data_IF_299079388155
#
_entry.id   IF_299079388155
#
_cell.length_a   1.000
_cell.length_b   1.000
_cell.length_c   1.000
_cell.angle_alpha   90.00
_cell.angle_beta   90.00
_cell.angle_gamma   90.00
#
_symmetry.space_group_name_H-M   'P 1'
#
loop_
_entity.id
_entity.type
_entity.pdbx_description
1 polymer ?
#
# COMPACT_ATOMS: atom_id res chain seq x y z
N UNK A 1 5.21 -17.77 0.43
CA UNK A 1 5.00 -16.86 -0.38
C UNK A 1 4.40 -15.64 -0.08
N UNK A 2 4.89 -14.21 0.01
CA UNK A 2 4.13 -13.16 0.33
C UNK A 2 3.79 -12.37 -1.04
N UNK A 3 2.48 -12.50 -1.02
CA UNK A 3 1.81 -11.70 -2.21
C UNK A 3 1.65 -10.18 -2.42
N UNK A 4 1.66 -9.43 -3.54
CA UNK A 4 1.36 -8.26 -3.81
C UNK A 4 -0.26 -7.83 -4.00
N UNK A 5 -0.21 -7.07 -2.67
CA UNK A 5 -1.88 -7.05 -2.71
C UNK A 5 -2.50 -5.70 -2.64
N UNK A 6 -1.14 -4.81 -2.93
CA UNK A 6 -1.74 -3.02 -2.76
C UNK A 6 -0.90 -2.21 -3.54
N UNK A 7 -1.37 -1.43 -4.32
CA UNK A 7 -0.48 -0.61 -5.01
C UNK A 7 -0.20 0.90 -4.39
N UNK A 8 0.58 1.59 -4.60
CA UNK A 8 0.47 2.91 -4.43
C UNK A 8 1.34 3.98 -5.42
N UNK A 9 0.81 5.17 -5.40
CA UNK A 9 1.34 6.40 -6.55
C UNK A 9 0.99 7.89 -5.41
N UNK A 10 1.89 8.40 -6.08
CA UNK A 10 1.98 9.99 -5.30
C UNK A 10 1.24 10.81 -6.08
N UNK A 11 0.33 11.85 -5.32
CA UNK A 11 -0.43 12.56 -6.10
C UNK A 11 0.00 13.92 -5.66
N UNK A 12 0.01 14.77 -6.27
CA UNK A 12 0.10 16.57 -6.17
C UNK A 12 -0.73 17.32 -5.77
N UNK A 13 -1.93 16.59 -6.64
CA UNK A 13 -3.58 17.44 -6.03
C UNK A 13 -4.40 15.69 -6.60
N UNK A 14 -4.70 15.55 -5.50
CA UNK A 14 -5.13 14.44 -4.79
C UNK A 14 -6.95 14.50 -6.46
N UNK A 15 -7.28 15.65 -5.73
CA UNK A 15 -8.96 15.81 -6.89
C UNK A 15 -8.52 15.64 -7.96
N UNK A 16 -7.53 16.02 -8.93
CA UNK A 16 -7.36 16.13 -10.05
C UNK A 16 -7.19 14.65 -10.25
N UNK A 17 -6.07 14.05 -9.72
CA UNK A 17 -5.46 12.67 -10.30
C UNK A 17 -7.13 11.54 -9.77
N UNK A 18 -7.83 11.98 -8.90
CA UNK A 18 -9.25 11.07 -8.39
C UNK A 18 -9.76 11.28 -10.10
N UNK A 19 -10.46 12.41 -10.27
CA UNK A 19 -11.21 12.83 -11.40
C UNK A 19 -10.30 11.95 -12.68
N UNK A 20 -9.36 12.20 -12.58
CA UNK A 20 -8.38 11.27 -14.10
C UNK A 20 -8.67 9.97 -14.11
N UNK A 21 -8.47 8.91 -12.96
CA UNK A 21 -8.64 7.66 -12.66
C UNK A 21 -9.96 7.58 -13.00
N UNK A 22 -10.90 7.89 -12.33
CA UNK A 22 -12.20 7.83 -12.24
C UNK A 22 -13.10 7.83 -14.01
N UNK A 23 -12.74 9.19 -14.64
CA UNK A 23 -13.30 9.21 -15.56
C UNK A 23 -12.61 8.47 -16.91
N UNK A 24 -11.38 8.05 -16.85
CA UNK A 24 -10.87 6.97 -17.42
C UNK A 24 -10.79 5.76 -17.51
N UNK A 25 -11.03 5.16 -15.73
CA UNK A 25 -10.75 3.96 -15.72
C UNK A 25 -12.51 3.64 -14.72
N UNK A 26 -12.94 4.40 -14.60
CA UNK A 26 -13.89 3.60 -13.61
C UNK A 26 -13.48 3.61 -12.23
N UNK A 27 -12.06 3.80 -11.72
CA UNK A 27 -12.06 3.77 -10.45
C UNK A 27 -12.36 4.72 -9.85
N UNK A 28 -12.85 4.25 -8.14
CA UNK A 28 -13.87 4.83 -6.85
C UNK A 28 -12.45 5.25 -6.27
N UNK A 29 -12.82 6.29 -5.78
CA UNK A 29 -11.95 7.12 -4.49
C UNK A 29 -12.99 7.29 -3.39
N UNK A 30 -11.96 7.59 -2.01
CA UNK A 30 -12.43 7.81 -0.52
C UNK A 30 -10.78 8.40 -0.10
N UNK A 31 -11.55 9.86 0.14
CA UNK A 31 -10.47 10.53 0.41
C UNK A 31 -10.63 10.45 2.25
N UNK A 32 -9.21 10.28 2.75
CA UNK A 32 -9.21 10.43 4.06
C UNK A 32 -8.80 11.33 4.44
N UNK A 33 -9.03 11.65 5.73
CA UNK A 33 -8.56 12.78 6.17
C UNK A 33 -6.80 13.05 6.85
N UNK A 34 -6.34 14.04 7.74
CA UNK A 34 -5.01 14.48 8.15
C UNK A 34 -4.64 13.41 8.58
N UNK A 35 -5.16 12.71 9.88
CA UNK A 35 -5.21 11.48 10.55
C UNK A 35 -4.96 10.28 10.09
N UNK A 36 -5.05 10.14 8.98
CA UNK A 36 -4.77 9.17 7.57
C UNK A 36 -3.44 9.11 6.99
N UNK A 37 -3.03 10.45 6.94
CA UNK A 37 -2.20 11.43 6.09
C UNK A 37 -2.18 11.69 4.52
N UNK A 38 -4.01 12.32 4.73
CA UNK A 38 -4.38 12.96 3.46
C UNK A 38 -4.40 11.90 2.75
N UNK A 39 -4.25 10.42 2.74
CA UNK A 39 -4.39 9.24 1.83
C UNK A 39 -5.59 9.11 1.02
N UNK A 40 -5.74 8.54 -0.05
CA UNK A 40 -6.90 8.26 -0.98
C UNK A 40 -7.01 7.06 -1.07
N UNK A 41 -7.96 6.34 -0.84
CA UNK A 41 -8.22 4.87 -0.91
C UNK A 41 -8.61 4.25 -2.62
N UNK A 42 -8.10 3.76 -3.20
CA UNK A 42 -8.83 3.68 -4.42
C UNK A 42 -8.90 2.34 -4.81
N UNK A 43 -10.36 2.01 -5.38
CA UNK A 43 -10.68 0.23 -5.63
C UNK A 43 -11.13 0.57 -6.69
N UNK A 44 -9.85 0.06 -7.74
CA UNK A 44 -10.20 -0.55 -9.31
C UNK A 44 -11.09 -1.90 -9.25
N UNK A 45 -11.62 -2.69 -8.65
CA UNK A 45 -12.13 -3.49 -8.63
C UNK A 45 -13.60 -3.72 -7.47
N UNK A 46 -14.41 -4.17 -7.89
CA UNK A 46 -15.43 -4.53 -6.68
C UNK A 46 -15.13 -5.09 -5.57
N UNK A 47 -15.15 -4.68 -3.91
CA UNK A 47 -14.80 -5.59 -3.24
C UNK A 47 -15.78 -6.36 -3.01
N UNK A 48 -15.29 -7.70 -1.63
CA UNK A 48 -16.85 -8.62 -1.20
C UNK A 48 -16.28 -7.81 0.69
N UNK A 49 -17.63 -8.29 1.25
CA UNK A 49 -17.66 -7.97 2.48
C UNK A 49 -16.15 -7.82 3.38
N UNK A 50 -15.22 -8.68 2.97
CA UNK A 50 -13.95 -8.87 3.69
C UNK A 50 -12.90 -7.33 2.78
N UNK A 51 -13.50 -6.76 1.88
CA UNK A 51 -12.63 -5.93 1.35
C UNK A 51 -11.71 -6.06 0.43
N UNK A 52 -11.90 -7.22 -0.15
CA UNK A 52 -10.95 -7.66 -0.92
C UNK A 52 -11.88 -7.67 -2.40
N UNK A 53 -10.60 -7.57 -3.45
CA UNK A 53 -11.44 -7.73 -5.01
C UNK A 53 -12.05 -8.88 -4.79
N UNK A 54 -13.46 -9.09 -5.86
CA UNK A 54 -13.93 -10.26 -6.32
C UNK A 54 -13.35 -10.93 -7.21
N UNK A 55 -12.27 -10.28 -7.91
CA UNK A 55 -12.01 -11.01 -9.32
C UNK A 55 -10.34 -11.22 -8.48
N UNK A 56 -10.48 -12.89 -8.78
CA UNK A 56 -8.83 -12.69 -8.42
C UNK A 56 -7.79 -12.20 -9.38
N UNK A 57 -6.65 -11.97 -8.52
CA UNK A 57 -5.83 -11.09 -9.68
C UNK A 57 -5.81 -9.55 -9.44
N UNK A 58 -6.96 -9.43 -9.58
CA UNK A 58 -7.20 -7.67 -9.35
C UNK A 58 -6.67 -6.74 -7.64
N UNK A 59 -5.96 -6.03 -8.05
CA UNK A 59 -6.11 -5.40 -6.44
C UNK A 59 -6.41 -3.96 -6.57
N UNK A 60 -6.69 -3.50 -5.72
CA UNK A 60 -6.73 -2.12 -5.31
C UNK A 60 -5.68 -1.20 -4.54
N UNK A 61 -6.05 0.02 -4.25
CA UNK A 61 -4.48 0.93 -3.87
C UNK A 61 -5.04 1.94 -3.26
N UNK A 62 -4.19 3.01 -3.50
CA UNK A 62 -4.04 3.69 -2.76
C UNK A 62 -3.36 5.21 -3.06
N UNK A 63 -3.67 6.60 -3.34
CA UNK A 63 -3.06 7.79 -3.61
C UNK A 63 -2.04 8.45 -2.18
N UNK A 64 -1.03 8.55 -2.02
CA UNK A 64 -0.37 9.72 -1.07
C UNK A 64 0.32 10.40 -1.53
N UNK A 65 -0.05 11.94 -0.56
CA UNK A 65 0.58 13.21 -1.07
C UNK A 65 2.22 12.90 -1.32
N UNK A 66 2.67 14.20 -2.63
CA UNK A 66 3.96 13.34 -3.18
C UNK A 66 4.56 14.64 -2.38
N UNK A 67 5.71 14.13 -1.58
CA UNK A 67 6.79 15.41 -0.54
C UNK A 67 7.85 15.60 -1.50
N UNK A 68 8.24 16.73 -1.07
CA UNK A 68 8.97 17.40 -2.15
C UNK A 68 11.06 16.92 -1.44
N UNK A 69 10.63 16.30 -0.17
CA UNK A 69 11.89 16.12 0.46
C UNK A 69 12.10 14.50 0.62
N UNK A 70 11.33 13.82 -0.11
CA UNK A 70 11.03 12.39 -0.16
C UNK A 70 11.98 12.10 -1.38
N UNK A 71 12.71 11.10 -1.52
CA UNK A 71 12.92 10.32 -2.79
C UNK A 71 12.24 9.57 -3.31
N UNK A 72 12.55 9.18 -4.35
CA UNK A 72 11.75 7.80 -5.25
C UNK A 72 10.16 7.74 -4.72
N UNK A 73 9.94 9.06 -5.31
CA UNK A 73 8.16 8.55 -4.95
C UNK A 73 7.94 7.87 -6.38
N UNK A 74 7.56 7.33 -6.99
CA UNK A 74 6.96 6.72 -7.91
C UNK A 74 5.68 5.97 -7.86
N UNK A 75 5.14 5.21 -8.59
CA UNK A 75 4.09 3.90 -8.41
C UNK A 75 5.00 2.70 -8.05
N UNK A 76 4.33 2.45 -6.75
CA UNK A 76 4.92 1.40 -6.39
C UNK A 76 4.06 0.13 -5.57
N UNK A 77 4.36 -0.90 -5.28
CA UNK A 77 3.46 -2.18 -4.68
C UNK A 77 3.84 -2.60 -3.25
N UNK A 78 2.77 -2.77 -2.32
CA UNK A 78 2.95 -3.44 -1.39
C UNK A 78 2.79 -4.56 -0.95
N UNK A 79 3.84 -5.26 -0.34
CA UNK A 79 3.64 -6.97 -0.01
C UNK A 79 2.97 -7.05 1.07
N UNK A 80 2.00 -8.30 0.98
CA UNK A 80 1.42 -8.82 2.18
C UNK A 80 2.38 -9.49 3.02
N UNK A 81 2.85 -9.69 4.35
CA UNK A 81 3.72 -9.91 5.15
C UNK A 81 3.30 -11.22 6.43
N UNK A 82 3.46 -11.87 6.73
CA UNK A 82 3.19 -12.75 7.95
C UNK A 82 3.70 -12.37 9.19
N UNK A 83 5.11 -11.60 9.20
CA UNK A 83 5.88 -11.28 9.91
C UNK A 83 6.59 -10.14 9.48
N UNK A 84 6.34 -8.72 10.01
CA UNK A 84 7.08 -7.52 9.13
C UNK A 84 8.23 -7.38 10.13
N UNK A 85 8.74 -8.02 11.28
CA UNK A 85 9.98 -7.90 11.97
C UNK A 85 10.73 -8.97 10.93
N UNK A 86 10.30 -10.06 11.21
CA UNK A 86 11.10 -11.25 10.41
C UNK A 86 11.38 -10.65 9.01
N UNK A 87 10.92 -10.19 8.44
CA UNK A 87 10.61 -9.84 7.01
C UNK A 87 11.87 -8.86 6.74
N UNK A 88 11.88 -7.15 7.69
CA UNK A 88 12.91 -6.51 7.92
C UNK A 88 14.24 -7.12 7.80
N UNK A 89 14.26 -7.86 8.88
CA UNK A 89 15.73 -8.79 8.60
C UNK A 89 16.28 -9.41 7.96
N UNK A 90 14.87 -9.76 6.44
CA UNK A 90 15.58 -10.97 5.58
C UNK A 90 15.75 -9.79 4.48
N UNK A 91 14.94 -8.52 4.43
CA UNK A 91 15.77 -7.61 3.46
C UNK A 91 17.10 -7.55 3.45
N UNK A 92 17.69 -6.61 4.61
CA UNK A 92 18.47 -6.63 5.05
C UNK A 92 19.74 -7.55 5.29
N UNK A 93 19.63 -9.09 5.22
CA UNK A 93 20.44 -10.11 4.40
C UNK A 93 20.54 -10.15 3.41
N UNK A 94 19.14 -10.21 2.94
CA UNK A 94 19.38 -10.00 1.42
C UNK A 94 20.01 -8.87 0.53
N UNK A 95 20.53 -7.61 0.91
CA UNK A 95 20.96 -6.76 0.27
C UNK A 95 20.28 -5.69 0.22
N UNK A 96 18.68 -5.69 0.62
CA UNK A 96 18.13 -4.58 0.83
C UNK A 96 18.12 -3.40 2.15
N UNK A 97 17.33 -2.30 1.76
CA UNK A 97 17.29 -1.28 2.94
C UNK A 97 16.07 -1.09 3.20
N UNK A 98 16.00 -1.55 4.84
CA UNK A 98 14.90 -0.82 5.14
C UNK A 98 14.59 0.29 6.17
N UNK A 99 13.59 1.34 5.72
CA UNK A 99 13.58 2.64 5.87
C UNK A 99 12.78 3.19 6.97
N UNK A 100 13.48 2.52 8.06
CA UNK A 100 12.82 3.67 9.57
C UNK A 100 11.98 1.96 10.47
N UNK A 101 11.24 2.30 11.39
CA UNK A 101 10.85 1.43 12.23
C UNK A 101 9.15 1.30 11.75
N UNK A 102 8.41 0.34 11.97
CA UNK A 102 7.07 0.02 11.36
C UNK A 102 6.26 0.58 11.87
N UNK A 103 5.12 1.43 11.15
CA UNK A 103 4.31 2.07 11.60
C UNK A 103 2.89 1.26 11.91
N UNK A 104 2.01 1.99 12.99
CA UNK A 104 1.00 1.41 13.17
C UNK A 104 -0.18 1.85 11.88
N UNK A 105 -0.73 1.27 11.33
CA UNK A 105 -2.06 2.25 10.55
C UNK A 105 -3.34 1.95 11.30
N UNK A 106 -4.20 2.26 11.33
CA UNK A 106 -5.12 1.87 12.77
C UNK A 106 -6.35 0.84 11.87
N UNK A 107 -6.49 -0.18 12.19
CA UNK A 107 -7.58 -0.60 11.55
C UNK A 107 -7.01 -1.58 10.13
N UNK A 108 -5.93 -2.11 10.11
CA UNK A 108 -5.18 -2.24 8.91
C UNK A 108 -3.76 -2.95 8.85
N UNK A 109 -2.80 -2.65 9.72
CA UNK A 109 -1.95 -3.20 10.36
C UNK A 109 -0.05 -2.33 10.49
N UNK A 110 0.70 -3.24 10.57
CA UNK A 110 1.72 -2.79 10.59
C UNK A 110 2.64 -2.40 9.26
N UNK A 111 3.07 -1.03 8.79
CA UNK A 111 3.69 -0.80 7.44
C UNK A 111 4.92 -0.13 7.55
N UNK A 112 6.10 -0.90 6.58
CA UNK A 112 7.17 -0.06 6.62
C UNK A 112 8.30 -0.29 4.77
N UNK A 113 8.33 0.85 4.50
CA UNK A 113 8.90 0.73 3.14
C UNK A 113 10.32 0.17 3.02
N UNK A 114 10.87 0.36 2.26
CA UNK A 114 12.33 -0.26 1.68
C UNK A 114 12.46 -0.38 0.76
N UNK A 115 13.89 0.10 0.63
CA UNK A 115 14.86 -0.38 -0.76
C UNK A 115 15.39 -1.63 -1.16
N UNK A 116 15.08 -2.35 -2.42
CA UNK A 116 15.53 -3.52 -2.77
C UNK A 116 16.76 -3.04 -2.88
N UNK A 117 17.47 -3.86 -3.59
CA UNK A 117 18.95 -3.83 -4.62
C UNK A 117 19.02 -3.46 -5.67
N UNK A 118 17.72 -3.02 -6.30
CA UNK A 118 18.33 -2.30 -7.49
C UNK A 118 17.99 -0.43 -6.83
N UNK A 119 17.61 -0.17 -5.86
CA UNK A 119 16.81 1.12 -5.73
C UNK A 119 15.32 1.01 -5.93
N UNK A 120 14.56 0.19 -5.99
CA UNK A 120 13.05 0.56 -6.01
C UNK A 120 12.94 0.26 -5.07
N UNK A 121 11.92 1.51 -4.68
CA UNK A 121 10.96 1.66 -2.98
C UNK A 121 9.94 1.13 -3.38
N UNK A 122 9.87 0.20 -1.95
CA UNK A 122 8.93 -0.70 -2.29
C UNK A 122 7.85 -0.65 -0.85
N UNK A 123 6.89 -1.08 -0.62
CA UNK A 123 6.39 -1.31 0.73
C UNK A 123 6.11 -2.89 1.14
N UNK A 124 5.77 -2.76 3.02
CA UNK A 124 5.19 -4.19 3.11
C UNK A 124 4.13 -4.25 4.40
N UNK A 125 3.33 -4.71 4.16
CA UNK A 125 2.80 -4.69 5.18
C UNK A 125 1.93 -5.71 6.49
N UNK A 126 1.73 -5.77 7.57
CA UNK A 126 1.48 -7.19 8.10
C UNK A 126 -0.22 -6.83 8.39
N UNK A 127 -0.86 -7.67 8.15
CA UNK A 127 -2.23 -7.68 8.33
C UNK A 127 -2.71 -7.00 9.81
N UNK A 128 -3.46 -6.96 10.44
CA UNK A 128 -3.71 -7.34 11.34
C UNK A 128 -4.83 -8.27 11.91
N UNK A 129 -4.80 -8.85 12.86
CA UNK A 129 -5.11 -10.42 12.95
C UNK A 129 -6.57 -10.51 12.45
N UNK A 130 -7.70 -9.64 12.30
CA UNK A 130 -9.01 -9.33 12.05
C UNK A 130 -8.75 -9.32 10.46
N UNK A 131 -7.96 -8.68 9.62
CA UNK A 131 -7.71 -8.89 8.57
C UNK A 131 -7.23 -10.15 8.31
N UNK A 132 -6.20 -10.22 8.80
CA UNK A 132 -5.84 -12.02 8.67
C UNK A 132 -6.69 -12.79 8.34
N UNK A 133 -7.95 -13.24 9.32
CA UNK A 133 -8.53 -13.95 8.96
C UNK A 133 -9.38 -13.97 8.60
N UNK A 134 -10.10 -12.65 8.11
CA UNK A 134 -11.59 -12.20 7.03
C UNK A 134 -9.99 -12.35 5.34
N UNK A 135 -8.99 -12.80 5.51
CA UNK A 135 -8.22 -12.41 4.18
C UNK A 135 -7.61 -13.51 3.77
N UNK A 136 -7.49 -14.60 4.44
CA UNK A 136 -7.22 -15.88 4.03
C UNK A 136 -8.27 -16.65 3.52
N UNK A 137 -8.69 -16.48 2.59
CA UNK A 137 -9.43 -16.89 1.61
C UNK A 137 -8.53 -18.31 1.01
#
# INVERSE_FOLDING_TARGET
MNPVVHFEMPTQDKQRMVAFYAKTFGWKAQMLGPEMGDYVLVTTMETDQNSRPKTPGAINGGFYPKSADKPAQYPSVVVAVDDIRDSMRKITEAGGKVLGEPMEIPGYGLYISFFDTEGNHVSMMEPTAQMKSGGHG
#
